data_IF_220740989762
#
_entry.id   IF_220740989762
#
_cell.length_a   1.000
_cell.length_b   1.000
_cell.length_c   1.000
_cell.angle_alpha   90.00
_cell.angle_beta   90.00
_cell.angle_gamma   90.00
#
_symmetry.space_group_name_H-M   'P 1'
#
loop_
_entity.id
_entity.type
_entity.pdbx_description
1 polymer ?
#
# COMPACT_ATOMS: atom_id res chain seq x y z
N UNK A 1 16.90 -8.95 9.03
CA UNK A 1 16.77 -8.62 7.79
C UNK A 1 14.89 -8.50 7.56
N UNK A 2 14.20 -9.38 8.28
CA UNK A 2 12.73 -9.52 7.85
C UNK A 2 11.86 -8.59 9.45
N UNK A 3 12.77 -9.15 10.19
CA UNK A 3 12.10 -7.95 10.96
C UNK A 3 12.34 -6.31 10.41
N UNK A 4 13.46 -5.80 9.97
CA UNK A 4 13.80 -4.41 9.27
C UNK A 4 12.73 -4.23 8.24
N UNK A 5 12.37 -5.07 7.24
CA UNK A 5 11.27 -4.35 6.42
C UNK A 5 9.95 -4.66 7.33
N UNK A 6 9.76 -5.80 8.06
CA UNK A 6 8.52 -5.82 8.69
C UNK A 6 8.09 -4.01 9.09
N UNK A 7 9.18 -4.13 10.06
CA UNK A 7 8.84 -2.12 10.93
C UNK A 7 8.79 -1.29 9.93
N UNK A 8 9.79 -1.47 8.55
CA UNK A 8 9.54 -0.64 7.71
C UNK A 8 8.30 -0.42 6.61
N UNK A 9 7.57 -1.57 6.77
CA UNK A 9 6.08 -1.09 5.73
C UNK A 9 5.46 -1.00 7.10
N UNK A 10 5.30 -1.47 8.42
CA UNK A 10 4.43 -0.55 9.66
C UNK A 10 4.52 0.70 9.44
N UNK A 11 5.57 1.21 9.76
CA UNK A 11 5.96 2.64 10.05
C UNK A 11 5.67 3.40 8.84
N UNK A 12 5.42 3.36 7.63
CA UNK A 12 5.79 3.39 5.92
C UNK A 12 3.96 3.86 6.04
N UNK A 13 3.40 2.48 6.13
CA UNK A 13 1.83 2.42 5.58
C UNK A 13 1.26 3.31 7.10
N UNK A 14 1.63 3.44 8.45
CA UNK A 14 1.00 4.74 9.55
C UNK A 14 0.92 5.46 8.86
N UNK A 15 2.44 6.06 8.38
CA UNK A 15 2.64 7.49 7.72
C UNK A 15 1.44 7.71 6.58
N UNK A 16 1.85 6.80 5.77
CA UNK A 16 0.76 6.89 4.17
C UNK A 16 -0.80 7.38 5.00
N UNK A 17 -0.92 6.12 6.11
CA UNK A 17 -2.52 6.52 5.55
C UNK A 17 -2.86 7.79 6.68
N UNK A 18 -1.74 8.20 7.75
CA UNK A 18 -2.44 9.67 8.19
C UNK A 18 -2.34 10.32 7.41
N UNK A 19 -1.83 10.34 6.19
CA UNK A 19 -2.10 11.44 5.00
C UNK A 19 -2.61 11.21 4.08
N UNK A 20 -3.30 10.07 3.76
CA UNK A 20 -4.50 9.49 3.35
C UNK A 20 -5.44 10.58 4.30
N UNK A 21 -5.62 10.48 5.48
CA UNK A 21 -6.48 10.92 6.43
C UNK A 21 -6.50 12.41 6.47
N UNK A 22 -5.62 13.10 6.46
CA UNK A 22 -5.40 14.65 6.34
C UNK A 22 -5.48 15.24 5.35
N UNK A 23 -5.28 14.49 4.05
CA UNK A 23 -5.97 15.05 3.20
C UNK A 23 -7.34 14.48 2.72
N UNK A 24 -7.82 13.74 2.87
CA UNK A 24 -9.19 13.58 2.88
C UNK A 24 -9.91 14.33 3.72
N UNK A 25 -9.30 14.76 4.34
CA UNK A 25 -10.18 15.45 5.85
C UNK A 25 -10.02 17.29 4.67
N UNK A 26 -8.65 17.61 3.82
CA UNK A 26 -8.68 18.77 3.27
C UNK A 26 -9.81 18.24 2.38
N UNK A 27 -9.78 17.16 1.37
CA UNK A 27 -10.76 17.41 0.15
C UNK A 27 -12.00 17.55 0.33
N UNK A 28 -12.69 16.92 1.67
CA UNK A 28 -13.82 17.06 2.06
C UNK A 28 -14.65 18.48 2.66
N UNK A 29 -13.40 19.17 2.63
CA UNK A 29 -13.80 20.83 3.15
C UNK A 29 -13.51 21.64 1.84
N UNK A 30 -13.16 21.39 0.53
CA UNK A 30 -13.30 21.56 -0.23
C UNK A 30 -13.85 21.43 -2.03
N UNK A 31 -14.31 20.24 -1.25
CA UNK A 31 -15.66 19.41 -2.22
C UNK A 31 -16.30 20.21 -2.33
N UNK A 32 -17.34 20.60 -3.38
CA UNK A 32 -18.64 21.14 -2.76
C UNK A 32 -19.53 20.19 -2.73
N UNK A 33 -20.47 20.68 -1.94
CA UNK A 33 -21.98 19.76 -1.67
C UNK A 33 -22.20 19.77 -1.89
N UNK A 34 -22.55 19.91 -3.33
CA UNK A 34 -23.36 19.70 -4.64
C UNK A 34 -22.93 18.70 -6.02
N UNK A 35 -21.61 17.70 -5.36
CA UNK A 35 -21.42 16.69 -5.97
C UNK A 35 -20.34 17.41 -7.21
N UNK A 36 -20.59 18.48 -7.60
CA UNK A 36 -20.17 19.28 -9.15
C UNK A 36 -18.95 18.70 -10.22
N UNK A 37 -18.03 18.15 -9.01
CA UNK A 37 -16.91 18.09 -9.60
C UNK A 37 -16.21 16.68 -8.99
N UNK A 38 -16.73 15.71 -9.98
CA UNK A 38 -16.15 14.46 -9.76
C UNK A 38 -14.41 14.08 -10.45
N UNK A 39 -14.41 15.06 -11.22
CA UNK A 39 -12.91 15.28 -12.03
C UNK A 39 -12.08 15.70 -10.99
N UNK A 40 -12.22 16.32 -9.42
CA UNK A 40 -11.66 16.43 -8.37
C UNK A 40 -11.31 15.28 -7.84
N UNK A 41 -11.97 14.28 -7.82
CA UNK A 41 -11.77 13.25 -6.82
C UNK A 41 -11.03 12.75 -7.90
N UNK A 42 -11.24 12.00 -9.01
CA UNK A 42 -10.00 11.78 -10.36
C UNK A 42 -8.76 11.97 -10.20
N UNK A 43 -8.91 13.38 -9.87
CA UNK A 43 -7.03 14.30 -9.92
C UNK A 43 -6.62 14.00 -8.31
N UNK A 44 -7.45 14.04 -7.42
CA UNK A 44 -6.89 13.94 -6.14
C UNK A 44 -6.28 12.51 -5.63
N UNK A 45 -7.31 11.60 -5.94
CA UNK A 45 -7.23 10.04 -5.14
C UNK A 45 -5.72 9.47 -6.07
N UNK A 46 -5.67 9.97 -7.49
CA UNK A 46 -3.91 9.33 -7.85
C UNK A 46 -3.01 9.67 -6.98
N UNK A 47 -3.11 10.76 -6.61
CA UNK A 47 -2.17 12.06 -5.70
C UNK A 47 -1.64 11.33 -4.36
N UNK A 48 -3.11 11.09 -3.68
CA UNK A 48 -3.43 10.79 -2.53
C UNK A 48 -2.41 9.04 -2.40
N UNK A 49 -2.83 8.43 -3.36
CA UNK A 49 -1.68 6.85 -3.60
C UNK A 49 -0.41 7.43 -3.92
N UNK A 50 -0.06 8.32 -4.92
CA UNK A 50 1.09 8.56 -4.86
C UNK A 50 1.99 9.14 -3.52
N UNK A 51 1.15 9.87 -2.59
CA UNK A 51 1.76 9.83 -1.25
C UNK A 51 1.54 9.08 -0.33
N UNK A 52 0.67 8.12 -0.78
CA UNK A 52 0.60 6.82 0.40
C UNK A 52 1.90 5.76 0.55
N UNK A 53 1.64 5.42 -1.35
CA UNK A 53 3.20 4.75 -1.69
C UNK A 53 4.10 5.38 -1.42
N UNK A 54 4.66 6.92 -1.38
CA UNK A 54 6.12 7.31 -1.37
C UNK A 54 6.11 6.74 0.11
N UNK A 55 5.64 7.13 1.40
CA UNK A 55 5.93 6.47 2.50
C UNK A 55 5.90 5.59 2.61
N UNK A 56 5.03 4.63 2.40
CA UNK A 56 5.42 2.82 2.21
C UNK A 56 6.62 2.84 2.01
N UNK A 57 6.48 3.17 0.29
CA UNK A 57 8.51 2.68 -0.27
C UNK A 57 9.66 3.59 0.82
N UNK A 58 9.26 4.20 1.08
CA UNK A 58 10.43 5.01 2.10
C UNK A 58 10.90 4.22 3.02
N UNK A 59 9.38 3.92 3.80
CA UNK A 59 9.57 2.80 5.20
C UNK A 59 10.65 1.01 4.71
N UNK A 60 10.53 1.43 3.61
CA UNK A 60 10.76 -0.14 3.00
C UNK A 60 11.89 0.06 2.58
N UNK A 61 12.25 1.02 1.79
CA UNK A 61 13.59 1.63 1.36
C UNK A 61 14.56 1.29 2.50
N UNK A 62 14.38 2.29 3.66
CA UNK A 62 15.02 2.31 4.28
C UNK A 62 15.45 0.92 5.27
N UNK A 63 14.55 0.15 5.53
CA UNK A 63 14.76 -0.87 5.94
C UNK A 63 16.02 -2.04 4.88
N UNK A 64 15.75 -1.54 3.72
CA UNK A 64 16.69 -2.65 2.50
C UNK A 64 17.64 -1.80 2.74
N UNK A 65 18.24 -0.23 2.96
CA UNK A 65 19.29 0.13 2.99
C UNK A 65 19.95 0.33 1.91
N UNK A 66 21.18 0.05 1.62
CA UNK A 66 22.49 0.17 0.51
C UNK A 66 21.86 -1.14 -0.46
N UNK A 67 21.06 -1.97 -0.24
CA UNK A 67 20.19 -3.38 -1.45
C UNK A 67 19.95 -2.61 -2.47
N UNK A 68 19.19 -1.59 -2.70
CA UNK A 68 18.27 -0.95 -3.61
C UNK A 68 18.55 0.58 -3.66
N UNK A 69 18.15 1.40 -5.05
CA UNK A 69 18.70 2.62 -4.57
C UNK A 69 16.92 3.38 -4.59
N UNK A 70 17.19 3.76 -3.35
CA UNK A 70 15.63 4.69 -2.67
C UNK A 70 15.16 5.33 -3.49
N UNK A 71 15.40 5.69 -4.12
CA UNK A 71 14.71 7.16 -5.12
C UNK A 71 14.20 6.08 -6.38
N UNK A 72 14.63 4.96 -6.80
CA UNK A 72 13.67 4.37 -7.75
C UNK A 72 12.47 3.23 -7.28
N UNK A 73 13.28 2.87 -6.00
CA UNK A 73 12.09 1.93 -5.04
C UNK A 73 11.04 3.16 -4.55
N UNK A 74 11.13 3.75 -3.97
CA UNK A 74 10.43 5.06 -3.27
C UNK A 74 9.40 5.34 -5.25
N UNK A 75 10.01 5.50 -5.86
CA UNK A 75 8.79 6.05 -7.16
C UNK A 75 8.00 5.20 -7.58
N UNK A 76 8.97 3.81 -8.46
CA UNK A 76 7.97 2.40 -8.32
C UNK A 76 7.17 2.36 -7.24
N UNK A 77 7.28 2.18 -5.62
CA UNK A 77 6.36 2.08 -4.99
C UNK A 77 5.01 3.22 -5.24
N UNK A 78 5.31 4.38 -5.26
CA UNK A 78 4.41 5.56 -5.49
C UNK A 78 3.49 5.70 -6.48
N UNK A 79 4.09 5.16 -7.81
CA UNK A 79 3.65 5.22 -8.78
C UNK A 79 2.72 3.78 -8.59
N UNK A 80 3.35 3.08 -8.53
CA UNK A 80 1.90 1.42 -8.22
C UNK A 80 0.68 1.83 -7.43
N UNK A 81 1.05 2.71 -6.03
CA UNK A 81 0.15 3.28 -5.23
C UNK A 81 -0.99 4.24 -6.05
N UNK A 82 -0.41 5.43 -7.22
CA UNK A 82 -1.41 6.08 -8.39
C UNK A 82 -2.48 5.30 -8.62
N UNK A 83 -1.22 4.54 -9.53
CA UNK A 83 -2.46 3.40 -10.53
C UNK A 83 -3.25 2.64 -9.64
N UNK A 84 -2.87 2.14 -8.52
CA UNK A 84 -4.23 1.53 -7.81
C UNK A 84 -5.55 2.40 -7.23
N UNK A 85 -4.78 3.44 -6.92
CA UNK A 85 -5.91 4.57 -6.52
C UNK A 85 -6.87 5.56 -7.71
N UNK A 86 -6.22 5.28 -8.77
CA UNK A 86 -6.58 5.65 -9.52
C UNK A 86 -8.08 4.19 -10.22
N UNK A 87 -7.35 3.41 -10.21
CA UNK A 87 -8.40 2.24 -9.96
C UNK A 87 -9.60 2.52 -9.66
N UNK A 88 -9.43 2.63 -8.38
CA UNK A 88 -10.64 2.86 -6.89
C UNK A 88 -11.29 3.68 -7.54
N UNK A 89 -10.92 4.81 -7.48
CA UNK A 89 -11.93 5.84 -8.22
C UNK A 89 -12.26 5.42 -9.33
N UNK A 90 -12.19 4.92 -10.38
CA UNK A 90 -12.80 4.85 -11.71
C UNK A 90 -13.62 3.42 -11.34
N UNK A 91 -13.60 2.88 -10.50
CA UNK A 91 -14.43 1.63 -9.95
C UNK A 91 -15.58 2.03 -9.40
N UNK A 92 -15.55 3.23 -8.39
CA UNK A 92 -16.53 3.81 -7.75
C UNK A 92 -17.56 4.37 -8.22
N UNK A 93 -17.41 4.65 -10.22
CA UNK A 93 -18.42 5.10 -10.89
C UNK A 93 -19.09 3.91 -11.13
N UNK A 94 -18.81 2.46 -11.10
CA UNK A 94 -19.50 1.04 -10.85
C UNK A 94 -20.49 0.97 -9.54
N UNK A 95 -19.77 1.43 -8.60
CA UNK A 95 -20.25 1.52 -7.01
C UNK A 95 -21.96 0.95 -6.95
N UNK A 96 -22.41 0.38 -6.80
CA UNK A 96 -24.40 0.09 -6.85
C UNK A 96 -24.47 1.27 -5.73
N UNK A 97 -25.91 1.84 -5.67
CA UNK A 97 -26.45 3.00 -4.92
C UNK A 97 -27.32 2.33 -3.76
N UNK A 98 -26.86 1.05 -3.46
CA UNK A 98 -26.95 0.11 -2.06
C UNK A 98 -26.11 -0.38 -1.23
N UNK A 99 -25.94 -0.34 -0.01
CA UNK A 99 -24.84 -0.66 1.12
C UNK A 99 -24.26 -2.34 0.45
N UNK A 100 -23.38 -2.31 0.05
CA UNK A 100 -22.78 -3.60 0.43
C UNK A 100 -22.31 -4.55 1.07
N UNK A 101 -22.96 -6.09 1.00
CA UNK A 101 -22.91 -6.85 2.43
C UNK A 101 -21.35 -7.05 2.33
N UNK A 102 -21.12 -6.93 4.12
CA UNK A 102 -19.46 -7.08 4.65
C UNK A 102 -18.61 -8.29 3.52
N UNK A 103 -19.38 -9.19 3.34
CA UNK A 103 -18.78 -10.52 2.32
C UNK A 103 -18.28 -9.80 1.26
N UNK A 104 -18.91 -8.98 0.74
CA UNK A 104 -18.60 -8.29 -0.69
C UNK A 104 -17.29 -7.27 -0.33
N UNK A 105 -17.50 -6.32 0.95
CA UNK A 105 -16.64 -5.61 0.57
C UNK A 105 -15.30 -6.46 1.29
N UNK A 106 -15.03 -7.18 1.93
CA UNK A 106 -13.80 -7.73 2.07
C UNK A 106 -13.83 -8.65 1.11
N UNK A 107 -14.14 -9.11 -0.17
CA UNK A 107 -13.67 -9.88 -1.12
C UNK A 107 -12.81 -8.47 -2.07
N UNK A 108 -13.88 -7.42 -1.74
CA UNK A 108 -13.44 -6.32 -2.64
C UNK A 108 -12.18 -5.73 -2.24
N UNK A 109 -11.77 -5.71 -1.05
CA UNK A 109 -10.74 -5.37 -0.27
C UNK A 109 -9.04 -5.81 -0.45
N UNK A 110 -9.97 -7.53 -0.59
CA UNK A 110 -8.56 -8.37 -0.86
C UNK A 110 -8.37 -8.37 -2.51
N UNK A 111 -9.39 -8.74 -3.37
CA UNK A 111 -8.68 -8.12 -4.73
C UNK A 111 -7.77 -6.84 -5.03
N UNK A 112 -9.01 -5.60 -4.56
CA UNK A 112 -8.29 -4.41 -4.49
C UNK A 112 -6.10 -4.50 -3.95
N UNK A 113 -6.03 -5.19 -2.57
CA UNK A 113 -4.84 -5.04 -2.10
C UNK A 113 -3.87 -6.02 -2.74
N UNK A 114 -4.28 -7.08 -3.27
CA UNK A 114 -3.84 -8.30 -4.33
C UNK A 114 -3.38 -7.31 -5.48
N UNK A 115 -3.90 -6.48 -5.97
CA UNK A 115 -3.63 -5.73 -6.74
C UNK A 115 -2.49 -4.66 -7.01
N UNK A 116 -2.45 -4.16 -5.91
CA UNK A 116 -1.97 -3.38 -5.18
C UNK A 116 -0.86 -3.76 -4.84
N UNK A 117 0.02 -4.92 -4.52
CA UNK A 117 0.55 -5.73 -4.17
C UNK A 117 1.45 -6.23 -5.51
N UNK A 118 0.16 -6.56 -6.48
CA UNK A 118 1.12 -6.97 -7.65
C UNK A 118 1.26 -5.65 -8.65
N UNK A 119 0.83 -4.70 -8.48
CA UNK A 119 1.35 -3.55 -9.23
C UNK A 119 3.12 -3.33 -8.71
N UNK A 120 2.90 -3.28 -7.05
CA UNK A 120 3.92 -2.57 -6.54
C UNK A 120 5.35 -3.67 -6.62
N UNK A 121 4.98 -4.87 -6.34
CA UNK A 121 6.46 -6.27 -6.36
C UNK A 121 6.39 -5.77 -8.10
N UNK A 122 5.76 -5.89 -9.25
CA UNK A 122 6.59 -5.83 -10.79
C UNK A 122 7.55 -5.07 -10.69
N UNK A 123 6.96 -3.46 -9.89
CA UNK A 123 7.47 -2.33 -10.68
C UNK A 123 9.25 -2.17 -9.82
N UNK A 124 9.42 -3.09 -8.84
CA UNK A 124 10.09 -3.04 -7.50
C UNK A 124 11.13 -4.26 -8.38
N UNK A 125 10.25 -5.49 -8.53
CA UNK A 125 11.33 -6.47 -9.17
C UNK A 125 12.37 -6.49 -10.64
N UNK A 126 11.46 -5.43 -11.54
CA UNK A 126 12.74 -5.07 -12.37
C UNK A 126 13.42 -4.60 -11.89
N UNK A 127 13.56 -3.31 -10.76
CA UNK A 127 14.24 -2.55 -10.44
C UNK A 127 15.45 -3.12 -9.32
N UNK A 128 15.31 -4.22 -8.70
CA UNK A 128 16.15 -4.42 -7.66
C UNK A 128 16.75 -6.19 -7.97
N UNK A 129 15.80 -6.35 -9.34
CA UNK A 129 16.39 -7.51 -10.04
C UNK A 129 16.21 -8.87 -9.36
N UNK A 130 14.77 -9.14 -8.25
CA UNK A 130 14.10 -9.41 -7.38
C UNK A 130 13.61 -10.77 -8.70
N UNK A 131 13.48 -12.29 -8.60
CA UNK A 131 12.64 -13.12 -9.35
C UNK A 131 11.42 -12.58 -8.85
N UNK A 132 10.56 -12.23 -10.75
CA UNK A 132 9.37 -11.67 -10.60
C UNK A 132 8.41 -12.20 -9.76
N UNK A 133 8.08 -14.12 -10.44
CA UNK A 133 6.79 -14.84 -9.44
C UNK A 133 6.84 -14.94 -7.87
N UNK A 134 7.82 -15.39 -7.13
CA UNK A 134 7.59 -15.32 -5.48
C UNK A 134 7.54 -13.80 -4.87
N UNK A 135 7.94 -13.17 -5.58
CA UNK A 135 7.88 -11.95 -5.10
C UNK A 135 6.84 -11.01 -5.21
N UNK A 136 5.80 -11.28 -6.40
CA UNK A 136 4.70 -10.92 -6.69
C UNK A 136 3.09 -11.61 -5.96
N UNK A 137 3.52 -13.15 -5.84
CA UNK A 137 2.79 -13.85 -5.24
C UNK A 137 2.77 -13.48 -4.00
N UNK A 138 4.26 -13.32 -3.39
CA UNK A 138 3.61 -12.76 -1.75
C UNK A 138 3.52 -11.42 -1.54
N UNK A 139 4.01 -10.30 -2.58
CA UNK A 139 3.28 -8.92 -2.22
C UNK A 139 1.60 -8.86 -2.53
N UNK A 140 1.17 -9.86 -3.27
CA UNK A 140 -0.03 -9.79 -3.83
C UNK A 140 -0.89 -10.24 -2.52
N UNK A 141 -0.38 -11.34 -1.99
CA UNK A 141 -0.79 -12.12 -0.44
C UNK A 141 -1.24 -11.36 0.80
N UNK A 142 0.12 -10.32 0.44
CA UNK A 142 0.32 -9.47 1.97
C UNK A 142 -0.50 -8.36 2.02
N UNK A 143 -0.54 -7.90 0.43
CA UNK A 143 -1.35 -6.66 0.48
C UNK A 143 -2.39 -6.98 0.39
N UNK A 144 -3.21 -7.85 -0.29
CA UNK A 144 -4.63 -8.37 0.40
C UNK A 144 -5.13 -8.94 1.37
N UNK A 145 -4.49 -9.56 2.03
CA UNK A 145 -4.66 -9.70 3.56
C UNK A 145 -4.59 -8.10 4.50
N UNK A 146 -3.80 -7.59 4.10
CA UNK A 146 -3.22 -6.38 4.61
C UNK A 146 -4.71 -5.23 4.61
N UNK A 147 -5.24 -5.52 3.34
CA UNK A 147 -6.17 -4.48 3.01
C UNK A 147 -8.15 -5.25 3.75
N UNK A 148 -8.00 -6.37 3.68
CA UNK A 148 -8.94 -6.95 4.25
C UNK A 148 -8.70 -6.59 5.81
N UNK A 149 -7.86 -6.68 6.44
CA UNK A 149 -7.88 -5.73 7.64
C UNK A 149 -7.90 -4.84 7.66
N UNK A 150 -7.72 -3.72 6.87
CA UNK A 150 -8.13 -2.68 6.77
C UNK A 150 -9.62 -2.10 7.07
N UNK A 151 -10.10 -2.90 5.84
CA UNK A 151 -11.48 -2.75 5.89
C UNK A 151 -12.45 -2.97 7.12
N UNK A 152 -11.60 -4.15 7.38
CA UNK A 152 -12.26 -4.58 8.68
C UNK A 152 -12.43 -3.25 9.78
N UNK A 153 -10.98 -2.81 10.33
CA UNK A 153 -10.77 -1.65 11.30
C UNK A 153 -11.73 -0.95 10.64
N UNK A 154 -11.55 -0.11 9.85
CA UNK A 154 -12.26 1.30 8.67
C UNK A 154 -13.76 0.62 9.00
N UNK A 155 -14.00 -0.49 9.45
CA UNK A 155 -15.99 -0.59 9.80
C UNK A 155 -16.50 0.23 11.59
N UNK A 156 -14.89 0.39 12.33
CA UNK A 156 -14.49 0.28 13.59
C UNK A 156 -14.27 2.12 13.72
N UNK A 157 -14.00 2.56 12.40
CA UNK A 157 -13.74 4.38 12.29
C UNK A 157 -14.81 4.91 12.23
N UNK A 158 -15.54 5.50 13.48
CA UNK A 158 -16.41 6.82 13.47
C UNK A 158 -16.24 7.79 14.42
N UNK A 159 -16.87 9.11 13.47
CA UNK A 159 -16.88 10.38 14.37
C UNK A 159 -16.39 11.27 13.69
N UNK A 160 -16.20 12.70 14.50
CA UNK A 160 -15.63 13.67 13.70
C UNK A 160 -14.64 13.49 13.53
N UNK A 161 -13.73 14.14 12.33
CA UNK A 161 -12.80 14.07 12.25
C UNK A 161 -11.75 14.56 13.20
N UNK A 162 -10.75 14.15 14.25
CA UNK A 162 -9.95 14.50 14.93
C UNK A 162 -8.92 13.87 15.05
N UNK A 163 -8.08 14.28 16.37
CA UNK A 163 -7.22 13.74 17.10
C UNK A 163 -7.58 11.65 17.15
N UNK A 164 -8.46 11.40 17.46
CA UNK A 164 -8.85 10.15 17.39
C UNK A 164 -9.20 9.22 16.23
N UNK A 165 -9.66 10.03 15.32
CA UNK A 165 -9.71 9.08 14.09
C UNK A 165 -8.27 9.25 13.64
N UNK A 166 -7.23 10.33 13.64
CA UNK A 166 -5.67 10.58 13.19
C UNK A 166 -4.99 9.35 13.73
N UNK A 167 -5.05 9.01 15.30
CA UNK A 167 -4.88 7.63 16.30
C UNK A 167 -5.32 6.10 15.49
N UNK A 168 -6.72 6.54 15.30
CA UNK A 168 -6.89 4.86 14.76
C UNK A 168 -6.82 4.93 13.21
N UNK A 169 -6.67 5.94 12.76
CA UNK A 169 -6.18 5.60 10.75
C UNK A 169 -4.55 4.91 11.18
N UNK A 170 -3.77 5.98 12.10
CA UNK A 170 -2.25 5.40 12.25
C UNK A 170 -2.13 4.26 12.72
N UNK A 171 -3.12 3.80 13.95
CA UNK A 171 -2.71 2.16 14.20
C UNK A 171 -3.71 1.17 13.28
N UNK A 172 -4.12 1.48 12.11
CA UNK A 172 -4.59 0.92 11.10
C UNK A 172 -3.95 0.39 10.19
N UNK A 173 -3.24 1.81 9.80
CA UNK A 173 -1.67 1.27 9.26
C UNK A 173 -0.67 0.72 9.77
N UNK A 174 -0.62 0.86 10.87
CA UNK A 174 0.64 -0.22 11.69
C UNK A 174 -0.12 -1.25 11.42
N UNK A 175 -1.37 -1.60 11.36
CA UNK A 175 -1.81 -3.22 11.43
C UNK A 175 -1.42 -3.61 10.12
N UNK A 176 -1.70 -2.79 9.24
CA UNK A 176 -1.82 -3.08 7.56
C UNK A 176 -0.34 -3.38 7.19
N UNK A 177 0.85 -2.74 7.77
CA UNK A 177 1.94 -2.63 7.25
C UNK A 177 2.46 -4.27 7.99
N UNK A 178 1.95 -4.32 9.01
CA UNK A 178 2.35 -5.66 10.19
C UNK A 178 1.95 -6.79 9.26
N UNK A 179 0.99 -7.02 8.52
CA UNK A 179 0.32 -7.81 7.50
C UNK A 179 1.54 -8.20 6.45
N UNK A 180 1.74 -6.98 5.70
CA UNK A 180 2.30 -6.94 4.56
C UNK A 180 3.86 -7.28 4.94
N UNK A 181 4.38 -7.06 5.85
CA UNK A 181 5.88 -6.93 6.63
C UNK A 181 5.99 -8.21 6.97
N UNK A 182 5.18 -9.18 7.28
CA UNK A 182 5.34 -10.33 8.15
C UNK A 182 4.80 -11.55 6.87
N UNK A 183 4.04 -11.50 5.83
CA UNK A 183 3.87 -12.16 4.62
C UNK A 183 5.21 -12.10 3.75
N UNK A 184 5.52 -11.00 3.39
CA UNK A 184 6.85 -10.11 2.26
C UNK A 184 8.16 -10.17 2.93
N UNK A 185 8.15 -10.59 3.92
CA UNK A 185 9.66 -10.89 4.68
C UNK A 185 10.34 -11.86 4.47
N UNK A 186 9.67 -12.85 4.88
CA UNK A 186 10.61 -13.91 4.41
C UNK A 186 11.29 -14.50 2.80
N UNK A 187 10.07 -14.29 2.26
CA UNK A 187 10.87 -14.43 0.59
C UNK A 187 11.05 -13.05 0.61
N UNK A 188 11.37 -11.80 0.64
CA UNK A 188 12.49 -11.16 0.50
C UNK A 188 13.66 -11.64 0.58
N UNK A 189 13.63 -12.04 2.07
CA UNK A 189 15.24 -12.83 3.02
C UNK A 189 15.39 -13.62 1.99
N UNK A 190 14.55 -14.95 1.97
CA UNK A 190 15.21 -15.77 0.53
C UNK A 190 15.47 -15.66 -0.32
N UNK A 191 14.89 -14.63 -1.07
CA UNK A 191 15.46 -13.98 -2.57
C UNK A 191 16.46 -13.26 -2.70
N UNK A 192 16.87 -12.24 -1.52
CA UNK A 192 18.26 -11.84 -0.98
C UNK A 192 19.77 -12.51 -1.14
N UNK A 193 19.59 -13.54 -0.54
CA UNK A 193 20.06 -14.72 -0.09
C UNK A 193 20.56 -15.29 -1.37
N UNK A 194 19.38 -16.14 -1.69
CA UNK A 194 19.53 -17.25 -3.36
C UNK A 194 20.34 -16.06 -4.51
N UNK A 195 20.03 -14.51 -4.66
CA UNK A 195 20.66 -14.05 -5.36
C UNK A 195 22.01 -13.74 -4.69
N UNK A 196 22.70 -13.40 -3.64
CA UNK A 196 24.07 -13.36 -2.74
C UNK A 196 24.94 -14.82 -3.30
N UNK A 197 24.50 -15.83 -2.93
CA UNK A 197 25.07 -17.32 -3.59
C UNK A 197 25.76 -17.30 -4.98
N UNK A 198 24.57 -17.28 -5.75
CA UNK A 198 24.64 -17.32 -7.61
C UNK A 198 25.72 -16.08 -8.33
N UNK A 199 26.05 -14.89 -7.24
CA UNK A 199 26.86 -13.86 -7.28
C UNK A 199 28.54 -14.54 -7.00
N UNK A 200 28.18 -15.80 -6.29
CA UNK A 200 29.52 -16.12 -5.70
C UNK A 200 30.22 -17.27 -6.81
N UNK A 201 29.17 -17.70 -6.72
CA UNK A 201 30.01 -19.12 -8.34
C UNK A 201 29.92 -18.83 -8.98
N UNK A 202 29.51 -17.39 -9.73
CA UNK A 202 30.07 -16.90 -10.83
C UNK A 202 31.21 -16.38 -11.02
N UNK A 203 31.71 -15.82 -10.11
CA UNK A 203 32.91 -15.54 -9.52
C UNK A 203 34.34 -16.38 -9.47
N UNK A 204 34.11 -17.77 -9.45
CA UNK A 204 35.09 -18.72 -9.15
C UNK A 204 35.31 -19.24 -10.21
#
# INVERSE_FOLDING_TARGET
>A
MWWRWTLGCAFGESLGLLASALLGALVSRLAPEDGSIPWLLATLLPLVGAVEGAFVGAGQAFALGALVDRRRWIGATAAAFALAWLGGALFSFLEPPRPSSTGLLLLAAAIAGALVGLLAALAQARRAGLPRLPWVAASATGWGAGLVLAALLSQRIWGPFGAAVLLQEAVKGLAVGLVVGLVTGPTLRRLLLSAAREGEESSA
#
